data_IF_654194510214
#
_entry.id   IF_654194510214
#
_cell.length_a   1.000
_cell.length_b   1.000
_cell.length_c   1.000
_cell.angle_alpha   90.00
_cell.angle_beta   90.00
_cell.angle_gamma   90.00
#
_symmetry.space_group_name_H-M   'P 1'
#
loop_
_entity.id
_entity.type
_entity.pdbx_description
1 polymer ?
#
# COMPACT_ATOMS: atom_id res chain seq x y z
N UNK A 1 35.09 33.87 21.94
CA UNK A 1 34.04 33.31 23.37
C UNK A 1 33.52 30.96 22.64
N UNK A 2 34.51 30.66 23.12
CA UNK A 2 34.45 29.14 22.81
C UNK A 2 32.97 28.50 23.92
N UNK A 3 32.25 27.78 23.18
CA UNK A 3 30.78 27.37 23.47
C UNK A 3 31.26 26.37 24.36
N UNK A 4 30.93 26.38 25.68
CA UNK A 4 30.81 25.36 26.41
C UNK A 4 29.74 24.01 26.98
N UNK A 5 29.52 23.43 27.08
CA UNK A 5 28.44 22.35 27.31
C UNK A 5 28.13 22.33 28.85
N UNK A 6 27.23 21.79 29.48
CA UNK A 6 26.81 21.68 30.68
C UNK A 6 27.59 21.61 31.70
N UNK A 7 28.36 20.64 31.20
CA UNK A 7 29.65 20.12 32.35
C UNK A 7 30.80 20.85 31.62
N UNK A 8 31.28 21.89 31.05
CA UNK A 8 31.65 23.13 30.79
C UNK A 8 33.05 22.49 30.07
N UNK A 9 32.82 21.56 28.83
CA UNK A 9 33.57 21.14 28.02
C UNK A 9 33.38 21.75 26.85
N UNK A 10 34.17 21.92 25.71
CA UNK A 10 34.23 22.54 24.74
C UNK A 10 34.13 20.84 23.71
N UNK A 11 33.49 21.47 22.39
CA UNK A 11 33.49 20.11 21.69
C UNK A 11 34.35 19.31 21.28
N UNK A 12 36.02 19.71 20.91
CA UNK A 12 36.81 18.37 20.80
C UNK A 12 37.21 18.05 22.50
N UNK A 13 37.35 18.40 23.35
CA UNK A 13 36.96 17.95 24.60
C UNK A 13 35.72 16.95 24.89
N UNK A 14 34.99 17.31 24.80
CA UNK A 14 33.60 16.17 24.72
C UNK A 14 33.95 14.97 23.83
N UNK A 15 34.40 15.04 22.72
CA UNK A 15 34.41 14.14 21.61
C UNK A 15 35.93 13.40 21.57
N UNK A 16 37.05 14.02 22.19
CA UNK A 16 38.23 13.41 22.62
C UNK A 16 37.76 12.24 24.04
N UNK A 17 36.96 12.62 24.92
CA UNK A 17 36.30 11.84 25.77
C UNK A 17 35.28 10.91 25.70
N UNK A 18 34.80 10.79 24.54
CA UNK A 18 33.65 10.33 24.31
C UNK A 18 33.72 8.87 23.50
N UNK A 19 32.86 7.77 24.39
CA UNK A 19 33.56 6.57 24.44
C UNK A 19 32.11 5.49 23.68
N UNK A 20 32.34 5.59 22.33
CA UNK A 20 30.69 4.91 21.70
C UNK A 20 30.38 3.43 21.81
N UNK A 21 31.33 2.44 22.73
CA UNK A 21 31.44 1.39 23.26
C UNK A 21 30.58 1.45 24.59
N UNK A 22 30.32 2.60 25.12
CA UNK A 22 29.98 2.92 26.70
C UNK A 22 28.11 2.59 26.32
N UNK A 23 27.48 2.65 24.89
CA UNK A 23 26.41 2.36 24.44
C UNK A 23 26.14 1.27 23.95
N UNK A 24 25.03 0.69 23.93
CA UNK A 24 24.23 -0.33 23.07
C UNK A 24 24.08 0.47 21.83
N UNK A 25 24.17 -0.27 20.73
CA UNK A 25 23.85 0.05 19.15
C UNK A 25 23.18 -0.79 18.43
N UNK A 26 22.02 -0.35 18.07
CA UNK A 26 21.36 -1.32 16.70
C UNK A 26 22.72 -1.63 15.50
N UNK A 27 22.39 -2.77 15.02
CA UNK A 27 23.35 -3.21 13.80
C UNK A 27 22.07 -2.29 12.66
N UNK A 28 22.48 -1.76 11.46
CA UNK A 28 21.46 -1.57 10.68
C UNK A 28 21.58 -2.46 9.64
N UNK A 29 20.91 -2.92 8.90
CA UNK A 29 20.31 -3.49 8.17
C UNK A 29 19.47 -3.46 6.66
N UNK A 30 19.62 -3.64 5.50
CA UNK A 30 18.62 -3.28 4.56
C UNK A 30 18.05 -4.27 3.63
N UNK A 31 16.89 -4.61 3.77
CA UNK A 31 16.08 -5.80 2.79
C UNK A 31 15.48 -5.04 1.76
N UNK A 32 15.49 -6.14 0.51
CA UNK A 32 15.00 -5.89 -0.71
C UNK A 32 13.76 -6.27 -1.37
N UNK A 33 12.80 -5.59 -1.53
CA UNK A 33 11.82 -6.28 -2.40
C UNK A 33 11.74 -6.56 -3.88
N UNK A 34 12.02 -7.07 -4.50
CA UNK A 34 12.46 -6.73 -5.94
C UNK A 34 11.29 -7.62 -6.62
N UNK A 35 10.60 -6.82 -7.32
CA UNK A 35 9.37 -7.55 -7.81
C UNK A 35 9.56 -7.36 -9.02
N UNK A 36 8.57 -8.16 -10.28
CA UNK A 36 8.81 -8.00 -11.63
C UNK A 36 7.17 -8.38 -12.08
N UNK A 37 6.72 -7.44 -13.20
CA UNK A 37 5.56 -8.52 -13.90
C UNK A 37 5.84 -9.97 -14.44
N UNK A 38 4.58 -10.30 -14.68
CA UNK A 38 4.83 -11.61 -15.64
C UNK A 38 3.42 -11.89 -16.03
N UNK A 39 3.27 -13.13 -16.80
CA UNK A 39 1.65 -13.16 -17.65
C UNK A 39 1.09 -14.02 -16.32
N UNK A 40 1.41 -14.14 -15.22
CA UNK A 40 1.13 -15.28 -13.69
C UNK A 40 0.44 -13.56 -12.78
N UNK A 41 0.98 -12.82 -13.55
CA UNK A 41 0.58 -11.61 -12.19
C UNK A 41 1.99 -11.27 -11.63
N UNK A 42 2.03 -10.59 -10.50
CA UNK A 42 3.32 -10.15 -10.06
C UNK A 42 4.22 -10.70 -9.61
N UNK A 43 5.28 -11.22 -9.33
CA UNK A 43 6.62 -11.97 -8.82
C UNK A 43 7.07 -11.76 -7.88
N UNK A 44 7.43 -11.94 -7.07
CA UNK A 44 8.72 -11.63 -6.00
C UNK A 44 9.90 -12.47 -5.96
N UNK A 45 11.41 -11.84 -6.06
CA UNK A 45 12.36 -12.54 -5.60
C UNK A 45 12.48 -13.19 -4.38
N UNK A 46 12.95 -13.98 -4.20
CA UNK A 46 13.43 -14.09 -2.39
C UNK A 46 14.83 -15.58 -2.90
N UNK A 47 15.74 -14.90 -1.91
CA UNK A 47 16.81 -16.11 -1.85
C UNK A 47 16.84 -17.67 -0.89
N UNK A 48 17.20 -18.32 -1.08
CA UNK A 48 17.38 -19.07 -0.32
C UNK A 48 18.41 -19.32 0.86
N UNK A 49 18.26 -18.88 2.31
CA UNK A 49 19.91 -18.43 2.81
C UNK A 49 20.45 -19.66 3.01
N UNK A 50 22.28 -19.51 2.70
CA UNK A 50 23.13 -20.35 2.91
C UNK A 50 23.33 -20.87 4.39
N UNK A 51 23.56 -19.81 5.66
CA UNK A 51 24.10 -19.36 6.32
C UNK A 51 23.16 -19.20 7.58
N UNK A 52 23.38 -19.65 8.88
CA UNK A 52 22.56 -19.34 10.15
C UNK A 52 22.76 -18.06 10.24
N UNK A 53 21.14 -17.22 11.35
CA UNK A 53 20.36 -18.25 11.35
C UNK A 53 19.27 -18.64 10.20
N UNK A 54 18.40 -19.45 10.38
CA UNK A 54 17.25 -19.60 8.98
C UNK A 54 17.88 -20.56 8.15
N UNK A 55 18.94 -21.09 8.25
CA UNK A 55 19.52 -21.35 7.17
C UNK A 55 18.45 -22.51 6.41
N UNK A 56 18.55 -22.35 5.34
CA UNK A 56 17.45 -22.98 4.11
C UNK A 56 16.41 -22.46 4.14
N UNK A 57 15.97 -21.15 4.65
CA UNK A 57 14.58 -20.77 4.60
C UNK A 57 14.81 -19.80 3.37
N UNK A 58 13.51 -19.14 2.89
CA UNK A 58 13.51 -18.02 2.25
C UNK A 58 13.87 -16.71 2.76
N UNK A 59 13.89 -15.91 1.98
CA UNK A 59 14.49 -14.27 2.33
C UNK A 59 14.47 -13.29 1.84
N UNK A 60 14.07 -12.48 1.60
CA UNK A 60 14.15 -10.88 0.84
C UNK A 60 16.47 -10.92 0.45
N UNK A 61 16.31 -10.62 -0.65
CA UNK A 61 17.94 -9.83 -0.83
C UNK A 61 18.17 -9.17 0.57
N UNK A 62 19.48 -9.17 1.48
CA UNK A 62 19.91 -7.69 2.30
C UNK A 62 20.73 -8.81 3.03
N UNK A 63 21.45 -7.37 3.66
CA UNK A 63 22.17 -7.91 4.90
C UNK A 63 22.70 -6.51 6.04
N UNK A 64 23.45 -6.77 6.42
CA UNK A 64 23.88 -5.83 7.45
C UNK A 64 24.94 -4.57 6.22
N UNK A 65 24.89 -3.33 6.94
CA UNK A 65 25.91 -2.15 6.37
C UNK A 65 26.94 -2.32 6.68
N UNK A 66 27.80 -1.66 6.48
CA UNK A 66 29.26 -1.64 6.53
C UNK A 66 30.23 -0.24 7.27
N UNK A 67 30.76 -0.05 7.67
CA UNK A 67 31.12 1.16 8.38
C UNK A 67 31.47 1.85 7.03
N UNK A 68 31.43 3.18 7.01
CA UNK A 68 31.27 4.06 5.52
C UNK A 68 30.53 3.95 4.56
N UNK A 69 29.46 2.85 4.67
CA UNK A 69 28.34 3.12 3.49
C UNK A 69 27.26 3.70 4.39
N UNK A 70 26.46 4.17 3.25
CA UNK A 70 24.87 4.64 3.31
C UNK A 70 24.39 2.86 3.45
N UNK A 71 23.21 3.30 3.83
CA UNK A 71 21.81 1.88 4.01
C UNK A 71 21.70 1.99 2.59
N UNK A 72 21.82 3.27 1.83
CA UNK A 72 21.09 2.69 0.35
C UNK A 72 22.64 1.89 -0.19
N UNK A 73 23.69 2.55 -0.34
CA UNK A 73 24.74 1.83 -1.01
C UNK A 73 24.97 0.53 -0.01
N UNK A 74 24.28 0.22 0.70
CA UNK A 74 24.56 -1.40 1.65
C UNK A 74 23.72 -2.32 0.90
N UNK A 75 22.24 -1.29 0.45
CA UNK A 75 20.66 -2.25 -0.02
C UNK A 75 21.18 -2.76 -1.54
N UNK A 76 22.29 -1.55 -2.02
CA UNK A 76 22.73 -1.75 -4.13
C UNK A 76 24.30 -2.81 -3.53
N UNK A 77 24.47 -3.04 -2.66
CA UNK A 77 25.45 -4.13 -2.71
C UNK A 77 25.01 -5.41 -2.43
N UNK A 78 24.14 -5.54 -1.48
CA UNK A 78 23.38 -6.75 -1.18
C UNK A 78 22.96 -7.51 -1.76
N UNK A 79 22.17 -6.56 -2.77
CA UNK A 79 21.32 -6.83 -3.82
C UNK A 79 22.28 -7.69 -4.78
N UNK A 80 23.23 -7.02 -5.38
CA UNK A 80 24.48 -7.03 -6.42
C UNK A 80 24.61 -8.88 -5.76
N UNK A 81 25.21 -8.57 -4.64
CA UNK A 81 26.43 -9.67 -4.20
C UNK A 81 25.64 -11.17 -4.46
N UNK A 82 23.94 -10.99 -3.58
CA UNK A 82 23.03 -11.87 -3.47
C UNK A 82 22.41 -12.84 -4.52
N UNK A 83 22.56 -11.48 -5.88
CA UNK A 83 21.41 -12.12 -6.81
C UNK A 83 21.77 -11.58 -8.17
N UNK A 84 23.04 -10.74 -8.14
CA UNK A 84 23.84 -10.31 -9.62
C UNK A 84 22.86 -9.15 -10.36
N UNK A 85 21.69 -8.93 -9.47
CA UNK A 85 21.02 -7.67 -10.16
C UNK A 85 21.84 -6.57 -9.77
N UNK A 86 21.56 -5.49 -10.65
CA UNK A 86 22.54 -4.26 -10.66
C UNK A 86 21.41 -2.85 -11.64
N UNK A 87 22.28 -2.17 -10.76
CA UNK A 87 21.64 -0.66 -11.24
C UNK A 87 19.63 -0.78 -11.51
N UNK A 88 19.31 -1.14 -10.45
CA UNK A 88 17.61 -0.82 -10.29
C UNK A 88 17.41 0.81 -9.30
N UNK A 89 16.61 1.33 -9.57
CA UNK A 89 16.19 2.08 -8.96
C UNK A 89 16.15 1.59 -7.27
N UNK A 90 16.17 1.99 -6.04
CA UNK A 90 16.36 1.31 -4.94
C UNK A 90 15.00 2.63 -4.12
N UNK A 91 13.31 1.96 -3.98
CA UNK A 91 12.95 2.86 -3.44
C UNK A 91 12.96 2.95 -1.91
N UNK A 92 13.15 3.04 -0.57
CA UNK A 92 12.73 3.01 0.57
C UNK A 92 11.38 3.14 0.46
N UNK A 93 10.56 2.26 1.64
CA UNK A 93 9.44 2.11 1.99
C UNK A 93 9.01 1.90 3.30
N UNK A 94 9.68 1.45 4.02
CA UNK A 94 9.44 1.75 5.52
C UNK A 94 10.85 0.90 6.34
N UNK A 95 10.83 1.49 7.79
CA UNK A 95 11.67 1.21 8.47
C UNK A 95 11.39 0.19 9.84
N UNK A 96 11.75 -0.88 10.06
CA UNK A 96 11.73 -1.94 10.36
C UNK A 96 12.60 -2.01 11.47
N UNK A 97 12.04 -1.81 13.40
CA UNK A 97 12.68 -1.78 14.25
C UNK A 97 12.38 -2.57 15.40
N UNK A 98 11.52 -3.18 15.32
CA UNK A 98 10.76 -4.01 16.09
C UNK A 98 11.79 -4.96 17.75
N UNK A 99 11.52 -4.74 18.68
CA UNK A 99 12.68 -5.68 19.40
C UNK A 99 12.81 -7.00 19.24
N UNK A 100 13.74 -7.89 19.21
CA UNK A 100 14.00 -8.96 18.52
C UNK A 100 13.54 -9.61 17.35
N UNK A 101 12.97 -9.02 16.41
CA UNK A 101 13.29 -9.09 15.01
C UNK A 101 14.25 -9.97 14.34
N UNK A 102 15.63 -10.25 15.05
CA UNK A 102 16.58 -10.74 14.85
C UNK A 102 17.17 -11.45 15.82
N UNK A 103 17.49 -12.66 15.71
CA UNK A 103 18.02 -13.44 16.99
C UNK A 103 19.63 -13.09 17.40
N UNK A 104 20.06 -12.53 16.60
CA UNK A 104 22.53 -12.25 17.19
C UNK A 104 21.86 -11.16 17.80
N UNK A 105 21.26 -9.98 17.48
CA UNK A 105 21.59 -8.68 18.15
C UNK A 105 20.22 -7.78 17.57
N UNK A 106 20.46 -6.31 18.49
CA UNK A 106 19.38 -5.35 18.52
C UNK A 106 19.80 -4.84 16.58
N UNK A 107 18.73 -5.40 15.98
CA UNK A 107 18.81 -4.83 14.30
C UNK A 107 18.02 -4.21 13.80
N UNK A 108 18.40 -3.04 13.42
CA UNK A 108 17.17 -2.50 12.76
C UNK A 108 17.38 -2.60 11.20
N UNK A 109 15.74 -2.75 10.46
CA UNK A 109 16.29 -2.59 8.51
C UNK A 109 15.25 -1.35 8.31
N UNK A 110 15.92 -0.80 7.31
CA UNK A 110 15.41 -0.09 6.07
C UNK A 110 14.93 -1.20 5.29
N UNK A 111 13.82 -1.47 4.44
CA UNK A 111 12.89 -1.69 3.48
C UNK A 111 13.12 -1.10 2.26
N UNK A 112 13.55 -1.33 1.07
CA UNK A 112 13.54 -0.88 -0.36
C UNK A 112 12.90 -1.94 -1.09
N UNK A 113 12.19 -1.08 -2.04
CA UNK A 113 11.06 -1.82 -2.96
C UNK A 113 12.03 -1.58 -4.55
N UNK A 114 12.10 -2.52 -5.21
CA UNK A 114 12.84 -2.25 -6.99
C UNK A 114 11.96 -3.21 -7.70
N UNK A 115 11.62 -2.91 -8.58
CA UNK A 115 10.97 -3.09 -9.79
C UNK A 115 11.78 -3.50 -10.75
N UNK A 116 12.11 -4.83 -11.26
CA UNK A 116 12.73 -5.43 -12.35
C UNK A 116 11.98 -5.34 -13.94
N UNK A 117 12.37 -4.85 -15.06
CA UNK A 117 11.90 -4.90 -16.17
C UNK A 117 11.53 -5.80 -16.66
N UNK A 118 10.02 -5.81 -17.33
CA UNK A 118 10.44 -7.47 -18.38
C UNK A 118 11.49 -7.63 -19.09
N UNK A 119 12.34 -8.60 -19.39
CA UNK A 119 13.46 -8.64 -20.30
C UNK A 119 14.68 -8.89 -19.09
N UNK A 120 14.10 -8.27 -18.08
CA UNK A 120 15.33 -7.98 -17.32
C UNK A 120 16.86 -8.92 -17.27
N UNK A 121 17.52 -8.78 -16.42
CA UNK A 121 18.79 -9.96 -16.46
C UNK A 121 18.24 -10.94 -15.13
N UNK A 122 18.78 -12.07 -15.38
CA UNK A 122 18.16 -12.97 -14.64
C UNK A 122 18.91 -13.63 -13.49
N UNK A 123 18.16 -13.14 -12.16
CA UNK A 123 19.14 -13.66 -10.73
C UNK A 123 19.83 -14.57 -10.73
N UNK A 124 21.06 -14.45 -10.54
CA UNK A 124 21.78 -15.57 -9.85
C UNK A 124 22.07 -15.48 -8.63
N UNK A 125 22.17 -17.07 -7.22
CA UNK A 125 22.61 -16.97 -6.38
C UNK A 125 23.88 -16.76 -6.21
N UNK A 126 24.42 -15.85 -5.72
CA UNK A 126 25.83 -15.08 -5.38
C UNK A 126 26.07 -15.19 -3.70
N UNK A 127 27.36 -15.04 -3.11
CA UNK A 127 27.35 -14.64 -1.93
C UNK A 127 27.16 -15.99 -0.77
N UNK A 128 26.22 -15.75 0.22
CA UNK A 128 25.29 -16.30 1.20
C UNK A 128 23.90 -17.00 0.83
N UNK A 129 23.80 -16.44 -0.38
CA UNK A 129 22.38 -17.14 -1.31
C UNK A 129 22.89 -18.27 -1.99
N UNK A 130 21.70 -19.51 -1.45
CA UNK A 130 22.29 -20.91 -2.01
C UNK A 130 21.47 -20.91 -3.63
N UNK A 131 20.44 -20.31 -3.49
CA UNK A 131 19.58 -20.34 -4.58
C UNK A 131 18.44 -19.06 -4.58
N UNK A 132 18.25 -18.91 -5.92
CA UNK A 132 17.16 -17.66 -6.16
C UNK A 132 16.20 -18.12 -6.93
N UNK A 133 14.91 -17.66 -6.50
CA UNK A 133 13.02 -17.71 -7.20
C UNK A 133 12.32 -16.97 -6.79
N UNK A 134 11.65 -16.62 -8.22
CA UNK A 134 10.45 -16.13 -7.71
C UNK A 134 9.25 -16.57 -7.61
N UNK A 135 8.38 -15.66 -6.54
CA UNK A 135 7.46 -16.34 -6.48
C UNK A 135 6.17 -15.66 -6.73
N UNK A 136 5.13 -15.92 -6.98
CA UNK A 136 3.70 -15.25 -7.08
C UNK A 136 3.05 -15.33 -5.87
N UNK A 137 2.76 -14.01 -5.04
CA UNK A 137 2.29 -13.89 -4.10
C UNK A 137 0.87 -13.37 -4.37
N UNK A 138 -0.23 -14.44 -3.84
CA UNK A 138 -1.21 -14.18 -3.31
C UNK A 138 -1.46 -13.99 -2.13
N UNK A 139 -2.87 -13.16 -2.02
CA UNK A 139 -3.07 -12.43 -0.38
C UNK A 139 -4.24 -12.62 -0.40
N UNK A 140 -4.96 -12.88 1.04
CA UNK A 140 -6.35 -13.26 1.40
C UNK A 140 -6.30 -12.62 2.76
N UNK A 141 -7.73 -12.20 2.67
CA UNK A 141 -7.98 -11.36 4.09
C UNK A 141 -9.07 -12.48 4.74
N UNK A 142 -9.00 -12.67 6.11
CA UNK A 142 -10.39 -13.36 6.65
C UNK A 142 -10.37 -13.11 8.01
N UNK A 143 -10.81 -12.38 8.80
CA UNK A 143 -11.29 -11.80 10.36
C UNK A 143 -9.47 -10.96 10.80
N UNK A 144 -9.39 -9.93 10.16
CA UNK A 144 -8.14 -9.39 9.96
C UNK A 144 -6.80 -9.75 10.34
N UNK A 145 -7.22 -11.25 9.77
CA UNK A 145 -5.73 -11.68 8.81
C UNK A 145 -5.47 -11.81 8.10
N UNK A 146 -4.06 -11.60 7.33
CA UNK A 146 -3.47 -11.62 6.25
C UNK A 146 -3.00 -12.91 6.25
N UNK A 147 -2.68 -13.99 4.87
CA UNK A 147 -2.78 -15.12 4.75
C UNK A 147 -1.74 -14.56 3.32
N UNK A 148 -0.32 -14.66 3.63
CA UNK A 148 0.05 -14.06 1.74
C UNK A 148 0.82 -15.76 1.35
N UNK A 149 0.24 -16.09 0.24
CA UNK A 149 0.71 -17.46 0.01
C UNK A 149 1.23 -17.14 -1.52
N UNK A 150 2.48 -17.82 -1.50
CA UNK A 150 3.70 -18.13 -1.89
C UNK A 150 3.84 -19.41 -3.04
N UNK A 151 4.18 -18.90 -4.43
CA UNK A 151 4.26 -20.42 -5.61
C UNK A 151 5.34 -19.70 -6.64
N UNK A 152 5.92 -20.96 -6.54
CA UNK A 152 7.26 -20.39 -7.32
C UNK A 152 7.90 -22.02 -6.80
N UNK A 153 9.17 -22.13 -6.49
CA UNK A 153 10.38 -23.07 -6.35
C UNK A 153 9.59 -24.20 -5.34
N UNK A 154 9.09 -23.39 -4.18
CA UNK A 154 8.73 -23.69 -3.57
C UNK A 154 6.79 -23.78 -3.28
N UNK A 155 5.95 -24.52 -2.21
CA UNK A 155 4.47 -23.74 -2.37
C UNK A 155 4.86 -23.50 -0.39
N UNK A 156 4.39 -21.93 0.05
CA UNK A 156 4.12 -22.24 1.44
C UNK A 156 3.41 -20.74 1.89
N UNK A 157 2.55 -20.93 2.95
CA UNK A 157 1.99 -19.79 3.47
C UNK A 157 2.37 -18.81 4.48
N UNK A 158 2.15 -17.75 4.39
CA UNK A 158 2.87 -16.71 5.64
C UNK A 158 1.60 -16.25 6.30
N UNK A 159 1.25 -16.17 7.60
CA UNK A 159 0.07 -15.65 8.28
C UNK A 159 0.29 -14.46 9.30
N UNK A 160 -0.38 -13.42 8.92
CA UNK A 160 -0.34 -11.70 9.29
C UNK A 160 -1.31 -11.27 9.95
N UNK A 161 -1.20 -10.52 11.29
CA UNK A 161 -2.59 -10.50 12.08
C UNK A 161 -1.99 -8.70 11.80
N UNK A 162 -3.23 -7.96 11.22
CA UNK A 162 -3.28 -6.34 11.41
C UNK A 162 -3.15 -5.97 12.38
N UNK A 163 -2.55 -4.85 12.85
CA UNK A 163 -2.18 -4.02 14.52
C UNK A 163 -2.12 -2.79 14.03
N UNK A 164 -3.10 -2.24 13.79
CA UNK A 164 -3.40 -0.69 13.38
C UNK A 164 -2.83 -0.77 11.88
N UNK A 165 -2.94 0.19 11.53
CA UNK A 165 -2.48 1.09 10.12
C UNK A 165 -1.25 0.96 9.80
N UNK A 166 -0.41 0.45 10.20
CA UNK A 166 0.75 0.15 8.89
C UNK A 166 2.05 -0.63 10.13
N UNK A 167 1.29 -1.95 11.05
CA UNK A 167 2.02 -2.93 11.50
C UNK A 167 1.14 -4.55 11.77
N UNK A 168 1.90 -5.21 11.27
CA UNK A 168 1.82 -6.59 11.45
C UNK A 168 2.30 -7.58 12.22
N UNK A 169 1.92 -8.24 13.20
CA UNK A 169 2.14 -9.42 13.67
C UNK A 169 2.44 -10.53 13.24
N UNK A 170 3.59 -11.24 13.31
CA UNK A 170 3.34 -12.11 12.48
C UNK A 170 2.86 -13.74 13.39
N UNK A 171 1.96 -14.44 12.15
CA UNK A 171 0.98 -15.47 13.61
C UNK A 171 1.74 -16.71 12.62
N UNK A 172 2.36 -17.05 11.65
CA UNK A 172 3.28 -17.90 10.98
C UNK A 172 4.08 -17.37 9.89
N UNK A 173 5.60 -17.61 9.60
CA UNK A 173 6.47 -17.08 8.41
C UNK A 173 6.68 -18.30 7.71
N UNK A 174 5.78 -19.16 7.70
CA UNK A 174 5.56 -20.68 6.83
C UNK A 174 7.22 -20.70 6.31
N UNK A 175 7.39 -20.50 4.99
CA UNK A 175 8.76 -20.88 4.79
C UNK A 175 9.71 -19.35 4.64
N UNK A 176 9.51 -18.38 5.23
CA UNK A 176 10.49 -16.77 5.63
C UNK A 176 11.15 -17.55 6.69
N UNK A 177 12.47 -16.40 6.47
CA UNK A 177 13.48 -16.07 7.30
C UNK A 177 12.74 -14.46 8.10
N UNK A 178 12.76 -14.70 9.89
CA UNK A 178 12.80 -13.56 10.31
C UNK A 178 11.64 -12.94 10.05
N UNK A 179 11.28 -11.64 10.38
CA UNK A 179 10.23 -11.03 10.07
C UNK A 179 10.09 -10.84 8.79
N UNK A 180 10.52 -10.91 7.45
CA UNK A 180 10.58 -11.30 6.38
C UNK A 180 8.81 -11.34 5.60
N UNK A 181 7.95 -11.90 6.01
CA UNK A 181 6.63 -11.93 5.77
C UNK A 181 5.88 -10.23 6.52
N UNK A 182 6.54 -9.81 7.47
CA UNK A 182 6.15 -8.39 7.47
C UNK A 182 6.40 -7.41 6.66
N UNK A 183 7.86 -7.34 6.13
CA UNK A 183 8.30 -6.18 5.67
C UNK A 183 7.39 -6.88 4.01
N UNK A 184 7.62 -7.89 3.40
CA UNK A 184 6.96 -8.54 2.39
C UNK A 184 5.14 -7.85 2.07
N UNK A 185 4.82 -8.04 3.29
CA UNK A 185 3.41 -7.79 3.38
C UNK A 185 3.55 -5.59 3.11
N UNK A 186 4.63 -5.43 3.95
CA UNK A 186 4.73 -4.09 3.71
C UNK A 186 4.84 -3.41 2.13
N UNK A 187 5.92 -4.01 1.78
CA UNK A 187 6.22 -3.65 0.70
C UNK A 187 5.29 -4.08 -0.41
N UNK A 188 4.25 -5.21 -0.69
CA UNK A 188 3.16 -5.09 -1.24
C UNK A 188 2.41 -4.17 -0.89
N UNK A 189 2.14 -3.46 0.35
CA UNK A 189 1.08 -2.27 0.52
C UNK A 189 1.49 -1.21 -0.42
N UNK A 190 2.45 -0.75 -0.27
CA UNK A 190 3.83 0.17 -0.49
C UNK A 190 3.49 0.37 -2.29
N UNK A 191 3.48 -0.72 -2.68
CA UNK A 191 3.57 -1.05 -4.31
C UNK A 191 2.09 -1.29 -4.82
N UNK A 192 1.28 -1.49 -4.05
CA UNK A 192 -0.05 -0.94 -4.65
C UNK A 192 -0.39 -2.59 -5.16
N UNK A 193 0.71 -3.30 -4.27
CA UNK A 193 -0.01 -5.26 -4.90
C UNK A 193 -0.48 -5.60 -3.81
N UNK A 194 -0.88 -5.60 -2.71
CA UNK A 194 -1.62 -5.84 -1.02
C UNK A 194 -3.12 -4.92 -1.23
N UNK A 195 -4.28 -6.21 -1.38
CA UNK A 195 -5.52 -5.50 -1.57
C UNK A 195 -5.87 -5.16 -0.07
N UNK A 196 -6.57 -4.20 0.18
CA UNK A 196 -6.84 -4.46 1.81
C UNK A 196 -7.97 -5.52 1.55
N UNK A 197 -8.53 -5.49 3.28
CA UNK A 197 -9.50 -6.60 3.39
C UNK A 197 -10.84 -6.16 2.78
N UNK A 198 -11.70 -6.73 2.65
CA UNK A 198 -12.89 -6.62 2.04
C UNK A 198 -13.83 -6.02 2.87
N UNK A 199 -14.41 -4.60 2.49
CA UNK A 199 -15.49 -3.78 3.17
C UNK A 199 -16.80 -4.36 3.09
N UNK A 200 -17.41 -4.43 4.80
CA UNK A 200 -18.87 -5.22 5.63
C UNK A 200 -19.33 -4.32 4.81
N UNK A 201 -19.69 -3.85 3.58
CA UNK A 201 -21.31 -2.99 3.31
C UNK A 201 -22.32 -3.37 3.64
N UNK A 202 -22.92 -4.50 4.47
CA UNK A 202 -23.80 -4.66 5.75
C UNK A 202 -23.56 -3.42 6.73
N UNK A 203 -22.64 -3.34 7.20
CA UNK A 203 -22.32 -2.61 8.65
C UNK A 203 -22.29 -1.08 8.16
N UNK A 204 -21.61 -0.72 6.85
CA UNK A 204 -21.49 0.17 6.12
C UNK A 204 -22.66 1.19 6.09
N UNK A 205 -23.72 0.44 5.17
CA UNK A 205 -24.98 0.68 4.69
C UNK A 205 -25.95 0.57 5.94
N UNK A 206 -25.96 -0.08 7.03
CA UNK A 206 -26.57 0.09 7.98
C UNK A 206 -26.04 1.42 9.12
N UNK A 207 -25.37 2.02 8.76
CA UNK A 207 -24.44 3.28 9.57
C UNK A 207 -24.86 4.52 9.10
N UNK A 208 -24.73 4.49 7.17
CA UNK A 208 -25.68 5.30 6.89
C UNK A 208 -26.88 5.60 7.16
N UNK A 209 -27.86 4.45 6.76
CA UNK A 209 -28.71 4.92 6.81
C UNK A 209 -29.70 5.46 8.29
N UNK A 210 -28.82 5.07 9.60
CA UNK A 210 -28.89 5.66 10.68
C UNK A 210 -28.43 7.03 10.81
N UNK A 211 -27.31 7.57 9.98
CA UNK A 211 -26.66 9.01 10.28
C UNK A 211 -27.95 9.69 9.04
N UNK A 212 -28.23 9.34 8.47
CA UNK A 212 -29.54 9.71 7.57
C UNK A 212 -30.94 9.95 8.09
N UNK A 213 -31.27 9.08 8.96
CA UNK A 213 -32.55 9.08 9.14
C UNK A 213 -33.23 10.36 9.86
N UNK A 214 -34.22 10.82 9.32
CA UNK A 214 -35.07 12.01 9.71
C UNK A 214 -34.01 13.15 9.50
N UNK A 215 -32.96 13.43 9.02
CA UNK A 215 -32.07 14.32 8.36
C UNK A 215 -32.64 15.12 7.27
N UNK A 216 -33.34 16.68 7.42
CA UNK A 216 -33.65 16.82 5.94
C UNK A 216 -32.73 17.91 5.52
N UNK A 217 -31.68 17.86 5.30
CA UNK A 217 -30.38 18.35 5.11
C UNK A 217 -28.90 17.52 4.10
N UNK A 218 -29.93 17.70 2.78
CA UNK A 218 -28.87 16.92 1.65
C UNK A 218 -27.58 17.33 1.62
N UNK A 219 -26.87 18.31 2.03
CA UNK A 219 -25.55 18.70 2.20
C UNK A 219 -24.65 17.63 2.94
N UNK A 220 -25.70 18.00 4.57
CA UNK A 220 -25.25 17.22 5.42
C UNK A 220 -24.66 15.93 5.51
N UNK A 221 -25.63 14.98 4.44
CA UNK A 221 -26.13 13.91 4.49
C UNK A 221 -24.54 13.47 3.53
N UNK A 222 -24.49 13.70 2.59
CA UNK A 222 -23.59 13.72 1.44
C UNK A 222 -22.17 13.76 2.30
N UNK A 223 -21.94 14.94 3.17
CA UNK A 223 -20.54 15.46 3.59
C UNK A 223 -20.16 14.24 4.92
N UNK A 224 -20.98 13.81 5.61
CA UNK A 224 -21.07 12.53 6.38
C UNK A 224 -21.03 11.34 5.68
N UNK A 225 -21.48 11.01 4.24
CA UNK A 225 -21.31 9.76 3.89
C UNK A 225 -20.02 10.08 2.92
N UNK A 226 -19.40 11.18 2.70
CA UNK A 226 -18.14 11.22 2.04
C UNK A 226 -17.32 10.76 3.42
N UNK A 227 -17.06 11.38 4.99
CA UNK A 227 -16.40 11.03 5.87
C UNK A 227 -16.45 9.54 5.90
N UNK A 228 -17.99 8.91 6.69
CA UNK A 228 -17.98 7.46 6.74
C UNK A 228 -17.40 6.46 5.21
N UNK A 229 -17.31 6.60 4.13
CA UNK A 229 -16.62 6.48 2.64
C UNK A 229 -15.38 6.48 3.06
N UNK A 230 -14.94 7.33 3.55
CA UNK A 230 -13.30 7.19 4.32
C UNK A 230 -12.66 6.80 5.15
N UNK A 231 -13.79 6.84 6.21
CA UNK A 231 -12.74 5.98 7.30
C UNK A 231 -12.86 4.30 7.19
N UNK A 232 -14.16 3.73 6.68
CA UNK A 232 -14.91 2.68 6.37
C UNK A 232 -14.05 1.85 5.05
N UNK A 233 -13.47 2.71 3.85
CA UNK A 233 -12.98 1.86 3.19
C UNK A 233 -11.57 2.12 2.46
N UNK A 234 -10.61 0.65 2.61
CA UNK A 234 -9.10 0.84 3.04
C UNK A 234 -8.76 0.91 1.46
N UNK A 235 -7.57 1.61 1.09
CA UNK A 235 -6.95 1.16 0.21
C UNK A 235 -7.79 3.03 -0.93
N UNK A 236 -8.17 3.73 -0.58
CA UNK A 236 -8.50 5.05 -1.67
C UNK A 236 -7.80 5.90 -1.20
N UNK A 237 -7.60 7.33 -2.14
CA UNK A 237 -7.27 8.24 -2.16
C UNK A 237 -7.92 9.40 -2.22
N UNK A 238 -9.48 9.11 -2.84
CA UNK A 238 -10.59 9.83 -2.84
C UNK A 238 -12.28 9.69 -2.80
N UNK A 239 -12.64 10.27 -2.17
CA UNK A 239 -14.46 9.87 -1.85
C UNK A 239 -15.34 11.00 -1.75
N UNK A 240 -15.90 10.97 -2.69
CA UNK A 240 -17.07 12.28 -2.63
C UNK A 240 -18.13 12.12 -3.63
N UNK A 241 -18.77 13.35 -4.16
CA UNK A 241 -19.58 13.76 -4.53
C UNK A 241 -19.59 14.92 -5.60
N UNK A 242 -20.14 14.37 -7.21
CA UNK A 242 -19.87 15.46 -8.21
C UNK A 242 -21.27 15.52 -8.17
N UNK A 243 -22.79 16.86 -8.34
CA UNK A 243 -23.91 16.89 -8.41
C UNK A 243 -23.69 17.93 -9.77
N UNK A 244 -25.12 17.31 -10.73
CA UNK A 244 -25.12 17.52 -12.07
C UNK A 244 -26.01 19.01 -12.15
N UNK A 245 -25.47 19.51 -12.52
CA UNK A 245 -25.66 21.15 -13.14
C UNK A 245 -26.18 20.96 -14.36
N UNK A 246 -27.10 21.13 -15.21
CA UNK A 246 -27.37 21.42 -16.50
C UNK A 246 -26.89 19.97 -17.44
N UNK A 247 -25.65 19.99 -18.22
CA UNK A 247 -25.08 19.71 -18.81
C UNK A 247 -23.38 19.18 -18.35
N UNK A 248 -23.27 19.82 -17.07
CA UNK A 248 -21.83 19.84 -16.36
C UNK A 248 -21.84 18.92 -14.74
N UNK A 249 -20.80 18.38 -14.13
CA UNK A 249 -21.23 17.65 -13.22
C UNK A 249 -20.43 18.96 -12.12
N UNK A 250 -21.05 19.18 -11.03
CA UNK A 250 -20.11 20.27 -10.07
C UNK A 250 -19.41 19.88 -8.62
N UNK A 251 -18.79 19.97 -8.38
CA UNK A 251 -18.08 19.37 -6.94
C UNK A 251 -18.36 19.51 -5.89
N UNK A 252 -19.12 18.47 -5.04
CA UNK A 252 -20.17 18.19 -3.72
C UNK A 252 -18.90 17.73 -2.76
N UNK A 253 -19.63 17.49 -1.50
CA UNK A 253 -19.02 17.27 -0.49
C UNK A 253 -17.96 16.03 -0.85
N UNK A 254 -16.68 16.03 -0.42
CA UNK A 254 -15.79 14.87 -0.35
C UNK A 254 -14.62 14.90 0.44
N UNK A 255 -13.97 13.61 0.65
CA UNK A 255 -12.85 13.08 1.37
C UNK A 255 -11.51 13.11 0.53
N UNK A 256 -10.02 13.59 0.72
CA UNK A 256 -8.80 13.72 0.37
C UNK A 256 -8.49 14.55 -0.44
N UNK A 257 -8.15 14.63 -1.76
CA UNK A 257 -7.15 15.82 -2.26
C UNK A 257 -8.00 17.01 -2.92
N UNK A 258 -7.60 17.88 -3.24
CA UNK A 258 -8.16 19.00 -4.00
C UNK A 258 -8.37 18.30 -5.57
N UNK A 259 -9.92 18.81 -5.90
CA UNK A 259 -10.50 17.88 -7.35
C UNK A 259 -10.79 18.75 -7.98
N UNK A 260 -11.15 18.75 -9.38
CA UNK A 260 -11.27 19.13 -10.48
C UNK A 260 -12.96 19.82 -9.68
N UNK A 261 -13.20 21.02 -10.17
CA UNK A 261 -14.87 21.85 -9.60
C UNK A 261 -15.50 21.12 -10.43
N UNK A 262 -15.82 21.21 -12.21
CA UNK A 262 -16.44 20.98 -13.34
C UNK A 262 -15.72 19.76 -13.79
N UNK A 263 -17.30 19.18 -14.43
CA UNK A 263 -16.72 18.36 -15.02
C UNK A 263 -17.86 17.90 -16.15
N UNK A 264 -17.32 17.67 -17.37
CA UNK A 264 -18.41 18.21 -18.73
C UNK A 264 -18.99 16.54 -19.10
N UNK A 265 -20.53 16.21 -18.78
CA UNK A 265 -20.44 14.64 -19.33
C UNK A 265 -20.01 13.91 -20.29
N UNK A 266 -19.47 14.64 -21.07
CA UNK A 266 -19.03 13.92 -22.31
C UNK A 266 -17.47 13.63 -22.18
N UNK A 267 -16.55 13.75 -21.23
CA UNK A 267 -15.64 13.48 -20.30
C UNK A 267 -15.28 12.92 -19.08
N UNK A 268 -14.39 12.02 -18.85
CA UNK A 268 -14.06 11.17 -17.52
C UNK A 268 -14.82 10.11 -17.53
N UNK A 269 -14.18 9.26 -15.94
CA UNK A 269 -15.68 8.02 -15.87
C UNK A 269 -16.54 9.03 -15.12
N UNK A 270 -16.88 10.02 -14.34
CA UNK A 270 -17.78 10.58 -13.73
C UNK A 270 -18.95 11.36 -14.42
N UNK A 271 -18.23 11.63 -15.53
CA UNK A 271 -19.28 11.71 -17.10
C UNK A 271 -19.95 10.80 -17.83
N UNK A 272 -19.09 9.64 -17.89
CA UNK A 272 -19.44 8.47 -18.29
C UNK A 272 -20.62 7.79 -17.71
N UNK A 273 -20.98 7.68 -16.36
CA UNK A 273 -21.25 7.00 -15.32
C UNK A 273 -22.89 8.22 -15.24
N UNK A 274 -22.90 9.48 -15.17
CA UNK A 274 -23.58 10.25 -15.20
C UNK A 274 -24.88 9.95 -16.75
N UNK A 275 -24.32 10.26 -17.24
CA UNK A 275 -24.63 10.16 -18.96
C UNK A 275 -25.24 8.79 -19.45
N UNK A 276 -24.65 7.08 -18.73
CA UNK A 276 -25.42 6.14 -19.28
C UNK A 276 -25.87 5.44 -18.06
N UNK A 277 -26.31 6.01 -16.84
CA UNK A 277 -27.11 5.79 -15.80
C UNK A 277 -26.62 4.47 -15.20
N UNK A 278 -25.36 4.36 -15.00
CA UNK A 278 -24.49 3.12 -14.93
C UNK A 278 -23.41 3.11 -14.27
N UNK A 279 -22.99 2.18 -13.48
CA UNK A 279 -21.97 2.07 -12.48
C UNK A 279 -20.76 2.11 -13.41
N UNK A 280 -19.76 3.11 -12.90
CA UNK A 280 -18.76 2.47 -13.51
C UNK A 280 -17.54 1.87 -12.46
N UNK A 281 -17.11 0.77 -13.28
CA UNK A 281 -16.16 -0.33 -12.83
C UNK A 281 -14.59 0.02 -13.31
N UNK A 282 -13.72 0.90 -13.29
CA UNK A 282 -12.47 0.94 -13.95
C UNK A 282 -11.41 0.47 -13.10
N UNK A 283 -11.07 -0.69 -14.01
CA UNK A 283 -9.64 -1.30 -13.01
C UNK A 283 -8.54 -0.53 -13.30
N UNK A 284 -8.12 0.37 -14.26
CA UNK A 284 -7.41 0.62 -14.64
C UNK A 284 -7.16 2.28 -15.21
N UNK A 285 -7.28 3.39 -14.70
CA UNK A 285 -8.03 4.53 -14.92
C UNK A 285 -7.24 4.63 -16.41
N UNK A 286 -6.00 4.65 -17.14
CA UNK A 286 -5.07 4.93 -17.25
C UNK A 286 -5.45 4.14 -19.03
N UNK A 287 -6.40 3.57 -18.72
CA UNK A 287 -7.41 2.32 -20.28
C UNK A 287 -8.26 3.22 -20.44
N UNK A 288 -8.86 3.79 -19.78
CA UNK A 288 -9.95 4.50 -20.30
C UNK A 288 -10.28 5.69 -20.66
N UNK A 289 -11.04 5.55 -22.05
CA UNK A 289 -11.00 6.26 -23.07
C UNK A 289 -11.28 7.55 -22.29
N UNK A 290 -10.57 8.78 -22.22
CA UNK A 290 -10.97 10.93 -22.02
C UNK A 290 -11.14 10.65 -20.74
N UNK A 291 -10.18 9.66 -19.72
CA UNK A 291 -10.23 9.95 -18.80
C UNK A 291 -9.49 11.51 -18.20
N UNK A 292 -10.00 12.36 -16.58
CA UNK A 292 -9.36 13.39 -16.38
C UNK A 292 -8.68 13.07 -15.16
N UNK A 293 -7.29 13.38 -15.08
CA UNK A 293 -6.66 12.66 -14.00
C UNK A 293 -6.98 13.92 -13.18
N UNK A 294 -7.83 13.59 -12.14
CA UNK A 294 -7.95 14.79 -10.80
C UNK A 294 -7.13 14.56 -9.91
N UNK A 295 -6.39 13.55 -9.77
CA UNK A 295 -5.09 13.20 -9.15
C UNK A 295 -4.11 12.14 -9.85
N UNK A 296 -3.27 12.42 -10.18
CA UNK A 296 -2.04 11.74 -10.42
C UNK A 296 -1.57 10.40 -10.17
N UNK A 297 -1.97 10.31 -9.16
CA UNK A 297 -1.75 8.46 -7.98
C UNK A 297 -3.19 7.89 -7.94
N UNK A 298 -4.38 8.39 -8.66
CA UNK A 298 -5.20 7.19 -8.55
C UNK A 298 -5.11 6.60 -9.98
N UNK A 299 -5.25 5.19 -10.05
CA UNK A 299 -5.04 3.92 -10.67
C UNK A 299 -6.29 3.33 -10.89
N UNK A 300 -7.47 3.13 -9.84
CA UNK A 300 -8.35 2.60 -10.40
C UNK A 300 -9.15 3.93 -9.46
N UNK A 301 -10.79 3.20 -10.34
CA UNK A 301 -12.09 4.46 -10.05
C UNK A 301 -13.08 3.55 -9.93
N UNK A 302 -14.02 4.06 -9.26
CA UNK A 302 -15.41 3.38 -8.97
C UNK A 302 -16.42 4.42 -9.10
N UNK A 303 -17.76 4.46 -9.80
CA UNK A 303 -18.26 6.07 -10.11
C UNK A 303 -20.02 5.18 -10.06
N UNK A 304 -20.45 5.31 -9.29
CA UNK A 304 -21.77 4.89 -9.30
C UNK A 304 -22.78 6.31 -9.12
N UNK A 305 -23.57 6.38 -10.26
CA UNK A 305 -24.96 7.33 -10.38
C UNK A 305 -26.09 7.57 -9.42
N UNK A 306 -26.30 8.98 -8.54
CA UNK A 306 -27.48 8.97 -7.96
C UNK A 306 -28.33 9.64 -8.51
N UNK A 307 -29.38 8.79 -8.09
CA UNK A 307 -30.75 9.38 -8.35
C UNK A 307 -32.07 10.36 -7.86
N UNK A 308 -32.63 11.17 -8.14
CA UNK A 308 -33.97 11.09 -7.64
C UNK A 308 -35.09 11.45 -8.84
N UNK A 309 -36.15 10.60 -8.39
CA UNK A 309 -37.40 10.36 -8.91
C UNK A 309 -36.93 9.50 -10.57
N UNK A 310 -36.13 8.47 -10.12
CA UNK A 310 -35.31 7.76 -11.39
C UNK A 310 -34.71 8.80 -12.49
N UNK A 311 -33.97 10.12 -12.38
CA UNK A 311 -33.49 11.21 -12.80
C UNK A 311 -31.71 11.07 -12.34
N UNK A 312 -30.52 10.90 -13.01
CA UNK A 312 -29.32 11.33 -12.16
C UNK A 312 -29.44 12.40 -11.85
N UNK A 313 -29.02 12.68 -10.62
CA UNK A 313 -28.78 14.15 -9.96
C UNK A 313 -27.50 14.51 -9.66
N UNK A 314 -26.33 13.20 -10.05
CA UNK A 314 -25.15 13.42 -9.36
C UNK A 314 -24.32 11.99 -9.59
N UNK A 315 -23.25 12.03 -8.99
CA UNK A 315 -22.33 10.61 -9.09
C UNK A 315 -21.45 10.54 -7.67
N UNK A 316 -21.07 9.13 -6.94
CA UNK A 316 -20.28 9.02 -6.05
C UNK A 316 -19.65 8.51 -6.78
N UNK A 317 -18.40 9.35 -6.41
CA UNK A 317 -17.05 8.71 -7.24
C UNK A 317 -15.80 8.31 -5.81
N UNK A 318 -15.16 7.47 -6.23
CA UNK A 318 -14.27 6.77 -5.24
C UNK A 318 -12.79 6.43 -6.37
N UNK A 319 -11.63 6.97 -5.70
CA UNK A 319 -10.51 6.70 -6.86
C UNK A 319 -9.74 5.83 -5.69
N UNK A 320 -8.61 5.38 -6.18
CA UNK A 320 -7.77 4.56 -5.78
C UNK A 320 -6.31 4.37 -6.06
N UNK A 321 -5.33 4.67 -5.46
CA UNK A 321 -3.89 4.39 -5.42
C UNK A 321 -3.50 2.93 -6.52
N UNK A 322 -4.33 1.81 -5.83
CA UNK A 322 -4.32 0.53 -6.57
C UNK A 322 -4.88 0.31 -7.67
N UNK A 323 -4.37 -0.83 -8.62
CA UNK A 323 -5.11 -1.47 -9.49
C UNK A 323 -5.78 -2.30 -9.31
N UNK A 324 -6.72 -2.15 -9.82
CA UNK A 324 -8.16 -3.40 -9.56
C UNK A 324 -8.57 -3.41 -8.48
N UNK A 325 -8.46 -1.94 -7.31
CA UNK A 325 -9.29 -2.15 -6.15
C UNK A 325 -10.26 -2.43 -5.53
N UNK A 326 -11.32 -1.74 -6.92
CA UNK A 326 -12.61 -2.43 -6.76
C UNK A 326 -12.94 -3.69 -7.70
N UNK A 327 -14.04 -4.26 -6.92
CA UNK A 327 -14.36 -5.30 -7.49
C UNK A 327 -15.93 -5.51 -7.39
N UNK A 328 -17.02 -6.69 -7.99
CA UNK A 328 -18.04 -6.66 -8.05
C UNK A 328 -19.22 -6.48 -6.68
N UNK A 329 -18.50 -6.66 -5.77
CA UNK A 329 -18.84 -6.99 -4.16
C UNK A 329 -19.20 -5.22 -3.94
N UNK A 330 -18.03 -4.80 -4.79
CA UNK A 330 -17.95 -3.14 -3.92
C UNK A 330 -18.47 -2.89 -4.44
N UNK A 331 -18.81 -2.77 -6.00
CA UNK A 331 -20.26 -2.06 -6.89
C UNK A 331 -21.44 -2.45 -5.93
N UNK A 332 -21.84 -3.79 -6.00
CA UNK A 332 -22.87 -4.23 -5.27
C UNK A 332 -23.18 -2.95 -4.09
N UNK A 333 -22.22 -3.25 -3.16
CA UNK A 333 -22.55 -2.59 -1.54
C UNK A 333 -22.87 -1.16 -2.32
N UNK A 334 -21.80 -0.27 -3.00
CA UNK A 334 -21.71 0.82 -3.36
C UNK A 334 -23.21 1.38 -3.66
N UNK A 335 -23.90 0.69 -5.06
CA UNK A 335 -24.89 0.37 -5.57
C UNK A 335 -26.09 0.86 -4.14
N UNK A 336 -26.01 -0.10 -3.22
CA UNK A 336 -26.61 -0.31 -2.26
C UNK A 336 -26.45 0.88 -1.19
N UNK A 337 -25.35 1.58 -0.91
CA UNK A 337 -24.95 2.60 -0.14
C UNK A 337 -25.62 4.12 -0.76
N UNK A 338 -25.56 4.36 -2.35
CA UNK A 338 -26.24 4.92 -2.95
C UNK A 338 -27.47 5.37 -3.01
N UNK A 339 -28.26 4.02 -3.09
CA UNK A 339 -29.73 3.79 -3.02
C UNK A 339 -30.49 4.61 -1.74
N UNK A 340 -29.75 4.30 -0.64
CA UNK A 340 -29.30 5.44 0.91
C UNK A 340 -30.03 6.22 0.81
N UNK A 341 -28.55 6.96 -0.11
CA UNK A 341 -28.44 8.54 0.17
C UNK A 341 -29.43 9.13 -0.88
N UNK A 342 -30.06 8.72 -2.09
CA UNK A 342 -31.02 8.70 -3.15
C UNK A 342 -32.51 9.48 -2.17
N UNK A 343 -32.21 8.88 -1.06
CA UNK A 343 -33.93 9.04 0.16
C UNK A 343 -33.79 10.27 0.67
N UNK A 344 -32.82 10.91 0.70
CA UNK A 344 -32.42 11.83 1.47
C UNK A 344 -31.81 13.18 0.71
N UNK A 345 -32.00 13.10 -0.49
CA UNK A 345 -31.07 14.06 -0.96
C UNK A 345 -31.80 14.92 -1.98
#
# INVERSE_FOLDING_TARGET
MELLDKNGLTEAEYLANYRPGDYERPSGTADIAVVQESDAGWTLLLIRRGGHPFLGKWALPGGFSEPGETVDEAAARELREETDLTGLPLTPFGFFSTPGRDKRAWTMSEGFAALLPEGGPVPKAGDDARETGWFTVDSRWENGVLTLAFEGPERFEARLQRDGAYAFSILDTGGLAFDHAHIIARAMERMGLLLPEATDYGTLNAQLASLAEGVPHPLANLANAAALLWESLGGINWAGFYLLEGEKLVLGPFMGKTACIEIPLTKGVCGAAARTDTTQLVPDVHAFPGHIACDSASRSEIVVPLRKDGKVIGVLDIDSPLLRRFTEADKAGLEAFARILEKTV
#
